data_IF_046275409002
#
_entry.id   IF_046275409002
#
_cell.length_a   1.000
_cell.length_b   1.000
_cell.length_c   1.000
_cell.angle_alpha   90.00
_cell.angle_beta   90.00
_cell.angle_gamma   90.00
#
_symmetry.space_group_name_H-M   'P 1'
#
loop_
_entity.id
_entity.type
_entity.pdbx_description
1 polymer ?
#
# COMPACT_ATOMS: atom_id res chain seq x y z
N UNK A 1 38.11 14.74 23.05
CA UNK A 1 37.32 15.56 22.71
C UNK A 1 37.17 16.25 21.30
N UNK A 2 35.96 16.73 21.13
CA UNK A 2 36.24 17.08 19.32
C UNK A 2 36.95 18.04 18.98
N UNK A 3 37.60 19.01 20.04
CA UNK A 3 38.77 19.93 19.46
C UNK A 3 39.98 19.28 19.12
N UNK A 4 40.21 17.89 19.42
CA UNK A 4 41.15 17.41 19.24
C UNK A 4 41.09 15.99 17.74
N UNK A 5 39.79 16.52 16.58
CA UNK A 5 39.33 16.16 15.67
C UNK A 5 39.94 17.13 14.06
N UNK A 6 41.14 17.60 13.94
CA UNK A 6 41.98 18.38 12.75
C UNK A 6 40.71 17.95 11.50
N UNK A 7 40.09 16.94 11.59
CA UNK A 7 39.56 15.85 9.88
C UNK A 7 37.90 17.04 10.44
N UNK A 8 37.66 17.63 11.47
CA UNK A 8 37.00 17.85 11.33
C UNK A 8 36.34 19.66 12.01
N UNK A 9 36.86 19.56 12.93
CA UNK A 9 36.84 21.15 13.57
C UNK A 9 36.89 22.47 12.78
N UNK A 10 37.32 22.49 11.74
CA UNK A 10 37.50 23.74 10.32
C UNK A 10 36.15 23.61 9.40
N UNK A 11 35.71 21.91 9.31
CA UNK A 11 34.79 21.37 8.26
C UNK A 11 33.23 22.01 8.73
N UNK A 12 32.98 22.22 9.86
CA UNK A 12 31.40 22.42 10.72
C UNK A 12 30.94 22.85 11.37
N UNK A 13 32.40 23.94 11.68
CA UNK A 13 32.48 24.85 13.00
C UNK A 13 31.17 25.96 12.24
N UNK A 14 30.24 26.59 12.36
CA UNK A 14 29.30 27.97 12.36
C UNK A 14 30.28 29.07 12.61
N UNK A 15 30.84 29.69 11.65
CA UNK A 15 31.31 30.72 11.89
C UNK A 15 30.36 32.07 12.07
N UNK A 16 29.25 32.21 11.76
CA UNK A 16 28.30 33.24 12.03
C UNK A 16 27.59 33.18 13.34
N UNK A 17 27.20 31.71 13.56
CA UNK A 17 26.97 31.65 14.89
C UNK A 17 27.88 31.08 16.16
N UNK A 18 28.62 31.09 15.65
CA UNK A 18 29.52 30.37 16.76
C UNK A 18 29.22 28.96 17.72
N UNK A 19 28.30 28.20 16.70
CA UNK A 19 28.10 26.88 16.80
C UNK A 19 28.88 25.90 16.69
N UNK A 20 29.15 24.88 17.19
CA UNK A 20 29.67 24.06 16.62
C UNK A 20 28.60 22.70 16.18
N UNK A 21 28.52 22.36 15.24
CA UNK A 21 27.60 21.24 14.72
C UNK A 21 28.36 19.75 14.85
N UNK A 22 28.71 19.38 15.71
CA UNK A 22 30.01 18.32 16.04
C UNK A 22 29.11 16.73 16.02
N UNK A 23 27.72 16.49 15.90
CA UNK A 23 26.99 15.44 16.23
C UNK A 23 26.37 15.02 14.27
N UNK A 24 25.49 16.04 14.16
CA UNK A 24 24.94 16.23 13.23
C UNK A 24 23.91 14.88 12.71
N UNK A 25 23.32 14.63 14.02
CA UNK A 25 21.93 13.15 13.75
C UNK A 25 21.08 13.57 12.79
N UNK A 26 20.78 12.74 11.44
CA UNK A 26 20.21 13.29 10.56
C UNK A 26 19.13 12.14 10.31
N UNK A 27 19.38 10.63 11.01
CA UNK A 27 18.43 9.80 11.14
C UNK A 27 17.95 8.86 12.36
N UNK A 28 16.84 8.43 12.12
CA UNK A 28 16.80 7.10 13.13
C UNK A 28 15.67 6.49 12.88
N UNK A 29 15.32 5.16 13.26
CA UNK A 29 14.50 4.08 12.82
C UNK A 29 14.54 3.52 14.65
N UNK A 30 13.49 3.66 15.18
CA UNK A 30 12.60 2.96 16.22
C UNK A 30 11.97 1.58 15.83
N UNK A 31 12.93 0.75 16.44
CA UNK A 31 12.34 -0.85 16.93
C UNK A 31 11.52 -1.31 17.55
N UNK A 32 10.42 -1.37 17.89
CA UNK A 32 9.29 -1.65 19.09
C UNK A 32 8.93 -2.95 18.97
N UNK A 33 9.85 -3.91 18.84
CA UNK A 33 10.17 -5.29 19.34
C UNK A 33 11.13 -5.64 20.15
N UNK A 34 12.42 -4.57 19.71
CA UNK A 34 12.96 -4.96 20.85
C UNK A 34 13.54 -3.28 21.99
N UNK A 35 12.50 -2.46 21.55
CA UNK A 35 12.51 -1.24 22.39
C UNK A 35 13.78 -0.36 21.99
N UNK A 36 14.29 -0.01 21.32
CA UNK A 36 15.46 0.68 20.89
C UNK A 36 15.53 1.46 19.46
N UNK A 37 16.49 2.29 19.71
CA UNK A 37 16.42 3.24 18.14
C UNK A 37 18.03 3.25 17.78
N UNK A 38 17.65 2.89 16.60
CA UNK A 38 19.39 3.21 15.59
C UNK A 38 19.12 4.62 15.28
N UNK A 39 20.75 5.26 15.55
CA UNK A 39 20.44 6.31 15.36
C UNK A 39 21.69 7.02 14.32
N UNK A 40 22.07 7.36 13.25
CA UNK A 40 22.66 7.85 12.59
C UNK A 40 23.16 9.20 12.99
N UNK A 41 24.73 9.30 13.42
CA UNK A 41 25.35 10.60 13.47
C UNK A 41 26.19 11.05 12.24
N UNK A 42 25.95 11.67 11.64
CA UNK A 42 26.50 12.06 10.44
C UNK A 42 28.16 12.38 10.49
N UNK A 43 28.31 13.59 11.20
CA UNK A 43 30.04 13.80 11.53
C UNK A 43 30.91 12.95 12.74
N UNK A 44 30.25 12.55 12.89
CA UNK A 44 30.80 10.91 14.30
C UNK A 44 31.12 9.68 12.86
N UNK A 45 30.57 9.83 11.74
CA UNK A 45 30.77 8.23 10.88
C UNK A 45 29.82 7.47 11.65
N UNK A 46 29.09 7.89 12.84
CA UNK A 46 28.66 6.75 13.08
C UNK A 46 27.22 6.43 13.21
N UNK A 47 26.72 5.27 13.60
CA UNK A 47 25.61 4.70 13.97
C UNK A 47 25.56 3.98 15.30
N UNK A 48 24.51 4.22 15.86
CA UNK A 48 24.18 4.00 17.43
C UNK A 48 23.60 3.35 17.36
N UNK A 49 23.31 2.03 18.04
CA UNK A 49 21.91 1.59 19.05
C UNK A 49 21.86 1.66 20.01
N UNK A 50 20.56 2.06 20.84
CA UNK A 50 20.33 2.83 22.03
C UNK A 50 19.05 2.24 22.37
N UNK A 51 19.31 2.11 23.43
CA UNK A 51 17.75 0.81 24.33
C UNK A 51 17.13 2.16 24.79
N UNK A 52 15.66 1.47 24.85
CA UNK A 52 14.65 2.66 24.86
C UNK A 52 13.58 2.81 26.24
N UNK A 53 13.09 2.91 26.91
CA UNK A 53 13.82 4.80 27.29
C UNK A 53 14.98 4.86 28.09
N UNK A 54 15.50 3.97 28.30
CA UNK A 54 16.53 4.28 28.97
C UNK A 54 17.85 5.11 28.76
N UNK A 55 17.98 5.20 27.52
CA UNK A 55 19.07 5.75 26.90
C UNK A 55 20.40 5.42 26.79
N UNK A 56 20.58 3.80 27.41
CA UNK A 56 22.07 3.03 27.36
C UNK A 56 22.28 2.98 25.79
N UNK A 57 23.76 3.52 25.37
CA UNK A 57 24.23 2.87 24.18
C UNK A 57 24.49 1.44 24.12
N UNK A 58 23.83 0.47 23.64
CA UNK A 58 24.54 -0.87 23.49
C UNK A 58 25.36 -1.16 22.67
N UNK A 59 25.77 -0.73 21.74
CA UNK A 59 26.54 -0.87 20.53
C UNK A 59 27.01 0.66 19.56
N UNK A 60 27.83 0.90 19.12
CA UNK A 60 28.27 2.12 17.62
C UNK A 60 28.63 1.20 17.02
N UNK A 61 28.79 1.46 15.58
CA UNK A 61 29.46 1.26 14.04
C UNK A 61 29.96 2.70 13.97
N UNK A 62 31.16 2.46 13.73
CA UNK A 62 32.40 3.55 13.16
C UNK A 62 33.49 3.66 12.69
N UNK A 63 34.21 4.58 12.58
CA UNK A 63 35.15 4.78 12.07
C UNK A 63 36.68 3.69 13.13
N UNK A 64 37.67 3.54 12.87
CA UNK A 64 38.48 2.89 14.29
C UNK A 64 38.84 4.03 14.98
N UNK A 65 39.72 3.93 15.75
CA UNK A 65 39.92 4.18 17.71
C UNK A 65 40.93 5.22 17.35
N UNK A 66 41.65 5.33 16.22
CA UNK A 66 42.72 6.12 16.19
C UNK A 66 42.23 7.37 15.02
N UNK A 67 40.90 7.54 14.43
CA UNK A 67 40.25 8.59 14.13
C UNK A 67 39.05 9.40 15.17
N UNK A 68 39.44 8.72 16.89
CA UNK A 68 39.21 9.29 17.85
C UNK A 68 37.10 10.08 17.70
N UNK A 69 36.44 9.18 16.92
CA UNK A 69 35.23 8.92 16.88
C UNK A 69 34.51 8.56 17.64
N UNK A 70 35.15 7.36 19.02
CA UNK A 70 34.95 6.87 19.61
C UNK A 70 35.77 5.15 19.90
N UNK A 71 36.40 5.18 21.00
CA UNK A 71 36.87 3.99 20.92
C UNK A 71 36.25 2.45 21.07
N UNK A 72 34.87 2.93 21.29
CA UNK A 72 33.85 1.46 21.40
C UNK A 72 32.77 0.98 20.10
N UNK A 73 33.91 1.98 18.89
CA UNK A 73 33.26 1.66 17.86
C UNK A 73 33.20 -0.09 17.26
N UNK A 74 32.39 -0.75 16.97
CA UNK A 74 32.54 -1.80 16.44
C UNK A 74 32.56 -1.80 14.84
N UNK A 75 32.74 -3.47 14.21
CA UNK A 75 32.57 -3.06 12.69
C UNK A 75 33.09 -2.18 11.71
N UNK A 76 34.50 -1.56 12.32
CA UNK A 76 35.59 -0.35 11.54
C UNK A 76 35.67 -0.86 10.26
N UNK A 77 36.00 -1.95 10.18
CA UNK A 77 36.18 -2.68 8.48
C UNK A 77 34.80 -2.18 7.27
N UNK A 78 34.04 -1.95 7.89
CA UNK A 78 32.55 -1.24 7.00
C UNK A 78 33.36 0.04 6.63
N UNK A 79 34.24 1.00 7.28
CA UNK A 79 34.71 2.06 6.75
C UNK A 79 33.45 3.24 6.30
N UNK A 80 32.32 3.04 6.70
CA UNK A 80 31.28 3.73 6.96
C UNK A 80 31.67 5.48 6.84
N UNK A 81 31.15 6.31 6.04
CA UNK A 81 31.32 7.69 6.79
C UNK A 81 30.45 8.39 6.15
N UNK A 82 30.29 9.63 6.90
CA UNK A 82 28.78 10.32 6.96
C UNK A 82 27.57 10.20 6.18
N UNK A 83 27.68 9.34 6.30
CA UNK A 83 25.83 8.16 6.21
C UNK A 83 24.29 8.69 6.35
N UNK A 84 23.81 8.59 5.64
CA UNK A 84 22.31 8.72 5.89
C UNK A 84 21.52 7.37 6.34
N UNK A 85 19.83 7.81 6.35
CA UNK A 85 19.05 7.22 6.18
C UNK A 85 19.32 5.67 6.38
N UNK A 86 19.28 5.68 7.51
CA UNK A 86 19.71 3.93 8.37
C UNK A 86 18.18 3.77 8.97
N UNK A 87 18.06 2.40 8.42
CA UNK A 87 16.65 1.50 9.10
C UNK A 87 17.04 0.07 8.94
N UNK A 88 16.24 -0.24 9.82
CA UNK A 88 16.38 -1.73 10.16
C UNK A 88 15.23 -2.51 9.48
N UNK A 89 15.97 -3.37 8.99
CA UNK A 89 14.55 -4.14 7.71
C UNK A 89 14.06 -5.65 8.75
N UNK A 90 12.91 -5.96 7.98
CA UNK A 90 12.24 -7.04 9.05
C UNK A 90 12.91 -8.29 8.97
N UNK A 91 14.10 -8.62 8.58
CA UNK A 91 15.34 -9.77 8.27
C UNK A 91 16.23 -9.46 9.41
N UNK A 92 16.41 -8.24 9.60
CA UNK A 92 17.19 -7.76 11.04
C UNK A 92 18.47 -7.11 10.38
N UNK A 93 18.78 -6.73 9.30
CA UNK A 93 19.68 -6.35 8.93
C UNK A 93 19.56 -4.75 8.84
N UNK A 94 20.42 -3.91 8.82
CA UNK A 94 20.58 -2.52 8.80
C UNK A 94 21.04 -2.16 7.33
N UNK A 95 20.34 -1.26 6.85
CA UNK A 95 20.22 -0.85 5.06
C UNK A 95 20.50 0.94 5.83
N UNK A 96 21.49 1.74 4.54
CA UNK A 96 21.73 2.61 4.95
C UNK A 96 22.54 3.46 3.80
N UNK A 97 22.57 4.62 3.43
CA UNK A 97 23.01 5.45 2.34
C UNK A 97 24.30 5.41 3.13
N UNK A 98 25.87 5.11 2.87
CA UNK A 98 26.69 5.38 3.22
C UNK A 98 27.24 6.49 2.11
N UNK A 99 27.12 7.82 2.37
CA UNK A 99 28.06 9.27 1.41
C UNK A 99 29.48 8.83 1.35
N UNK A 100 30.08 8.11 1.74
CA UNK A 100 31.62 7.86 1.64
C UNK A 100 32.42 9.08 1.59
N UNK A 101 32.07 9.95 2.22
CA UNK A 101 32.91 11.33 1.83
C UNK A 101 35.05 10.96 2.40
N UNK A 102 34.91 9.97 2.81
CA UNK A 102 36.19 9.65 3.55
C UNK A 102 36.74 8.55 3.26
N UNK A 103 35.72 7.78 2.46
CA UNK A 103 36.25 6.47 1.65
C UNK A 103 37.72 6.30 1.23
N UNK A 104 38.15 7.07 0.83
CA UNK A 104 39.39 7.43 -0.17
C UNK A 104 40.82 6.96 1.52
N UNK A 105 40.29 7.77 2.49
CA UNK A 105 40.75 7.28 3.99
C UNK A 105 40.52 6.06 4.24
N UNK A 106 39.16 5.48 4.38
CA UNK A 106 39.43 4.44 5.22
C UNK A 106 39.42 2.96 4.78
N UNK A 107 38.92 3.19 3.27
CA UNK A 107 39.11 2.48 2.45
C UNK A 107 40.14 2.28 1.18
N UNK A 108 40.31 2.89 0.90
CA UNK A 108 41.86 3.38 0.23
C UNK A 108 40.98 3.30 -1.28
N UNK A 109 39.79 3.87 -1.32
CA UNK A 109 39.13 4.60 -2.66
C UNK A 109 39.99 5.40 -3.53
N UNK A 110 40.39 5.36 -4.88
CA UNK A 110 40.75 6.50 -5.87
C UNK A 110 39.77 7.53 -5.77
N UNK A 111 39.08 7.71 -5.36
CA UNK A 111 37.80 8.67 -5.19
C UNK A 111 36.81 8.37 -3.88
N UNK A 112 36.16 9.66 -3.53
CA UNK A 112 35.45 9.60 -2.67
C UNK A 112 34.20 8.83 -3.32
N UNK A 113 33.40 7.66 -2.12
CA UNK A 113 32.61 6.87 -3.18
C UNK A 113 31.42 6.67 -2.28
N UNK A 114 30.48 6.99 -2.86
CA UNK A 114 28.86 6.71 -1.88
C UNK A 114 28.66 5.13 -2.06
N UNK A 115 28.30 4.64 -1.11
CA UNK A 115 27.82 3.16 -1.24
C UNK A 115 26.15 3.14 -0.72
N UNK A 116 25.48 1.65 -1.33
CA UNK A 116 24.58 1.70 -0.41
C UNK A 116 24.66 0.36 0.10
N UNK A 117 24.57 0.27 1.71
CA UNK A 117 25.05 -0.76 2.22
C UNK A 117 23.74 -1.70 3.05
N UNK A 118 23.63 -2.81 2.91
CA UNK A 118 23.32 -3.46 4.05
C UNK A 118 23.68 -4.80 4.54
N UNK A 119 24.10 -4.40 6.15
CA UNK A 119 25.03 -5.18 6.97
C UNK A 119 24.03 -6.23 7.90
N UNK A 120 24.29 -7.15 8.47
CA UNK A 120 23.77 -8.00 9.46
C UNK A 120 25.23 -7.36 10.68
N UNK A 121 24.21 -7.06 11.78
CA UNK A 121 25.31 -6.73 12.99
C UNK A 121 25.10 -8.46 13.63
N UNK A 122 26.10 -8.97 14.10
CA UNK A 122 26.38 -10.20 15.12
C UNK A 122 26.88 -9.93 16.19
N UNK A 123 25.84 -10.71 17.30
CA UNK A 123 26.24 -10.45 18.53
C UNK A 123 27.05 -9.50 19.32
N UNK A 124 26.51 -8.30 18.66
CA UNK A 124 26.68 -6.81 18.91
C UNK A 124 28.66 -6.56 19.21
N UNK A 125 29.21 -7.42 17.99
CA UNK A 125 30.46 -7.38 17.96
C UNK A 125 30.88 -7.40 16.89
N UNK A 126 30.63 -7.78 15.42
CA UNK A 126 30.83 -7.88 14.30
C UNK A 126 29.80 -7.51 12.92
N UNK A 127 30.26 -6.94 12.05
CA UNK A 127 29.33 -7.00 11.33
C UNK A 127 29.54 -7.65 9.48
N UNK A 128 28.31 -8.33 9.27
CA UNK A 128 28.59 -9.27 7.92
C UNK A 128 27.65 -8.27 6.58
N UNK A 129 28.69 -7.62 5.63
CA UNK A 129 28.20 -7.40 4.43
C UNK A 129 26.92 -8.33 3.84
N UNK A 130 25.98 -7.91 3.67
CA UNK A 130 25.00 -8.76 3.00
C UNK A 130 24.59 -8.19 1.77
N UNK A 131 24.94 -7.06 1.24
CA UNK A 131 24.64 -6.36 -0.01
C UNK A 131 25.11 -5.22 -0.03
N UNK A 132 25.81 -4.73 -1.26
CA UNK A 132 26.57 -3.37 -1.42
C UNK A 132 26.12 -3.15 -2.77
N UNK A 133 26.18 -1.80 -2.91
CA UNK A 133 26.39 -1.39 -4.14
C UNK A 133 27.13 0.07 -4.61
N UNK A 134 28.04 0.43 -4.99
CA UNK A 134 28.79 1.59 -5.51
C UNK A 134 27.99 2.45 -6.33
N UNK A 135 27.80 3.57 -6.14
CA UNK A 135 26.90 4.60 -7.18
C UNK A 135 28.47 5.10 -8.21
N UNK A 136 28.61 5.11 -9.19
CA UNK A 136 29.34 5.87 -10.08
C UNK A 136 29.90 7.16 -9.61
N UNK A 137 30.82 7.49 -10.01
CA UNK A 137 31.94 8.96 -9.36
C UNK A 137 31.03 9.99 -9.45
N UNK A 138 30.04 10.13 -10.70
CA UNK A 138 29.24 11.49 -11.01
C UNK A 138 28.19 11.19 -10.69
N UNK A 139 27.86 10.02 -9.66
CA UNK A 139 26.59 10.30 -8.35
C UNK A 139 26.89 9.95 -7.07
N UNK A 140 28.41 10.40 -6.85
CA UNK A 140 28.70 10.90 -5.37
C UNK A 140 27.61 11.65 -5.29
N UNK A 141 27.48 11.30 -3.89
CA UNK A 141 26.35 12.22 -2.38
C UNK A 141 27.70 12.58 -1.20
N UNK A 142 27.94 13.62 -1.32
CA UNK A 142 28.53 14.59 -0.50
C UNK A 142 27.42 14.57 0.78
N UNK A 143 26.34 14.41 0.30
CA UNK A 143 25.65 14.81 1.86
C UNK A 143 23.89 14.34 1.21
N UNK A 144 22.81 14.45 2.05
CA UNK A 144 21.54 13.79 1.97
C UNK A 144 21.69 12.49 1.55
N UNK A 145 20.76 12.06 1.10
CA UNK A 145 20.52 10.75 -0.02
C UNK A 145 19.60 10.21 1.15
N UNK A 146 19.06 9.14 0.13
CA UNK A 146 17.93 8.04 0.99
C UNK A 146 18.20 6.53 0.10
N UNK A 147 18.12 5.48 0.57
CA UNK A 147 18.04 4.41 -0.27
C UNK A 147 16.38 3.61 0.64
N UNK A 148 15.54 3.15 -0.37
CA UNK A 148 14.66 1.89 -0.17
C UNK A 148 14.48 0.74 -0.20
N UNK A 149 14.47 0.07 0.30
CA UNK A 149 13.76 -1.32 -0.33
C UNK A 149 12.83 -1.51 -0.46
N UNK A 150 12.15 -1.90 -1.98
CA UNK A 150 11.15 -1.80 -2.34
C UNK A 150 10.28 -3.19 -2.32
N UNK A 151 9.35 -3.69 -2.03
CA UNK A 151 8.36 -4.75 -2.24
C UNK A 151 9.18 -6.09 -3.34
N UNK A 152 9.31 -5.08 -4.23
CA UNK A 152 9.45 -6.19 -5.83
C UNK A 152 10.75 -6.73 -5.09
N UNK A 153 11.86 -6.47 -3.85
CA UNK A 153 12.97 -6.59 -3.80
C UNK A 153 14.45 -5.69 -4.63
N UNK A 154 13.77 -4.77 -4.86
CA UNK A 154 14.73 -3.42 -5.77
C UNK A 154 14.90 -2.75 -5.08
N UNK A 155 15.99 -2.04 -4.96
CA UNK A 155 16.40 -0.62 -4.09
C UNK A 155 16.23 0.76 -4.52
N UNK A 156 15.18 1.37 -4.39
CA UNK A 156 14.82 2.70 -4.84
C UNK A 156 16.26 3.87 -4.34
N UNK A 157 16.94 4.69 -4.75
CA UNK A 157 18.07 4.94 -4.59
C UNK A 157 18.45 6.62 -4.73
N UNK A 158 18.26 7.50 -3.86
CA UNK A 158 18.19 8.60 -4.44
C UNK A 158 19.86 9.56 -3.73
N UNK A 159 19.96 10.28 -4.24
CA UNK A 159 21.72 10.83 -4.36
C UNK A 159 21.78 12.09 -4.75
N UNK A 160 21.75 13.16 -3.96
CA UNK A 160 22.23 14.49 -4.46
C UNK A 160 23.06 14.83 -5.78
N UNK A 161 23.87 13.60 -5.97
CA UNK A 161 24.78 13.58 -7.50
C UNK A 161 25.97 14.57 -6.72
N UNK A 162 27.09 14.74 -7.90
CA UNK A 162 28.35 14.85 -7.79
C UNK A 162 27.99 16.38 -6.90
N UNK A 163 28.66 16.06 -5.22
CA UNK A 163 28.35 17.15 -4.45
C UNK A 163 29.45 18.33 -3.95
N UNK A 164 30.23 18.00 -5.31
CA UNK A 164 31.34 19.46 -5.66
C UNK A 164 30.72 20.63 -6.42
N UNK A 165 29.76 20.68 -7.52
CA UNK A 165 29.52 21.53 -8.54
C UNK A 165 27.96 21.18 -8.89
N UNK A 166 27.24 21.31 -8.31
CA UNK A 166 25.53 21.53 -8.65
C UNK A 166 25.12 20.09 -8.65
N UNK A 167 24.55 19.95 -7.57
CA UNK A 167 23.67 18.03 -7.48
C UNK A 167 22.68 18.30 -8.51
N UNK A 168 22.71 17.17 -9.15
CA UNK A 168 21.75 16.84 -10.00
C UNK A 168 20.90 15.86 -9.48
N UNK A 169 19.82 16.13 -8.39
CA UNK A 169 18.99 14.81 -7.82
C UNK A 169 18.97 13.89 -8.54
N UNK A 170 18.90 12.82 -8.59
CA UNK A 170 19.19 11.43 -9.11
C UNK A 170 18.34 10.64 -8.21
N UNK A 171 17.07 9.96 -8.85
CA UNK A 171 16.81 8.53 -8.40
C UNK A 171 17.11 7.88 -9.57
N UNK A 172 16.92 6.69 -8.51
CA UNK A 172 17.77 5.32 -9.14
C UNK A 172 16.87 3.91 -8.58
N UNK A 173 16.46 3.11 -9.54
CA UNK A 173 15.87 2.10 -9.11
C UNK A 173 16.56 0.22 -9.60
N UNK A 174 17.40 -0.20 -8.51
CA UNK A 174 17.96 -0.82 -9.12
C UNK A 174 17.98 -2.56 -8.48
N UNK A 175 18.00 -3.53 -9.30
CA UNK A 175 17.56 -4.81 -9.14
C UNK A 175 18.86 -5.60 -7.81
N UNK A 176 18.59 -6.08 -7.13
CA UNK A 176 19.54 -6.84 -6.15
C UNK A 176 20.95 -7.49 -6.51
N UNK A 177 21.15 -7.39 -8.26
CA UNK A 177 22.06 -7.87 -8.98
C UNK A 177 22.77 -6.73 -9.72
N UNK A 178 22.48 -5.70 -9.41
CA UNK A 178 22.54 -4.41 -9.74
C UNK A 178 22.53 -3.64 -11.29
N UNK A 179 21.69 -4.34 -11.54
CA UNK A 179 20.77 -3.70 -12.83
C UNK A 179 20.05 -2.45 -12.58
N UNK A 180 20.46 -1.37 -13.49
CA UNK A 180 19.86 -0.24 -13.09
C UNK A 180 18.14 -0.59 -13.99
N UNK A 181 17.05 -0.68 -13.69
CA UNK A 181 15.71 -1.13 -14.21
C UNK A 181 15.19 0.55 -14.57
N UNK A 182 15.30 1.90 -13.45
CA UNK A 182 14.30 2.97 -13.41
C UNK A 182 15.64 3.90 -13.30
N UNK A 183 15.92 5.23 -14.11
CA UNK A 183 16.54 6.44 -13.69
C UNK A 183 15.91 7.58 -13.84
N UNK A 184 16.06 8.65 -12.87
CA UNK A 184 15.01 10.00 -12.99
C UNK A 184 15.94 10.89 -12.62
N UNK A 185 16.45 11.73 -13.34
CA UNK A 185 17.42 12.84 -13.02
C UNK A 185 16.19 14.09 -12.93
N UNK A 186 17.08 14.84 -11.54
CA UNK A 186 15.85 16.58 -11.76
C UNK A 186 16.88 17.05 -12.24
N UNK A 187 16.17 18.50 -12.34
CA UNK A 187 16.81 20.05 -12.26
C UNK A 187 18.41 20.00 -11.60
N UNK A 188 19.33 20.46 -12.36
CA UNK A 188 20.77 21.48 -12.03
C UNK A 188 20.24 22.15 -10.78
N UNK A 189 20.88 22.00 -9.80
CA UNK A 189 20.82 23.08 -8.60
C UNK A 189 19.78 22.28 -7.47
N UNK A 190 19.10 21.92 -7.71
CA UNK A 190 17.72 21.48 -6.72
C UNK A 190 18.45 20.59 -5.73
N UNK A 191 17.77 20.51 -4.87
CA UNK A 191 17.92 19.50 -3.80
C UNK A 191 17.11 19.14 -3.33
N UNK A 192 16.84 17.56 -3.17
CA UNK A 192 16.04 17.37 -2.13
C UNK A 192 16.61 16.34 -0.53
N UNK A 193 15.68 16.33 0.26
CA UNK A 193 16.90 15.70 1.41
C UNK A 193 16.56 14.22 1.57
N UNK A 194 15.71 13.57 0.93
CA UNK A 194 15.10 12.16 0.71
C UNK A 194 14.28 11.97 -0.25
N UNK A 195 14.11 10.59 -0.89
CA UNK A 195 13.15 10.69 -1.55
C UNK A 195 12.59 8.85 -1.21
N UNK A 196 11.46 8.71 -1.40
CA UNK A 196 10.50 7.26 -1.26
C UNK A 196 9.49 7.49 -2.12
N UNK A 197 9.54 6.01 -2.54
CA UNK A 197 8.31 5.74 -3.29
C UNK A 197 7.00 5.03 -2.24
N UNK A 198 5.69 5.38 -2.40
CA UNK A 198 4.94 5.30 -1.40
C UNK A 198 3.80 4.24 -2.58
N UNK A 199 3.00 3.37 -2.40
CA UNK A 199 2.55 2.43 -2.87
C UNK A 199 0.97 3.45 -3.99
N UNK A 200 0.69 4.07 -3.10
CA UNK A 200 -0.71 5.11 -3.70
C UNK A 200 -0.88 6.65 -3.21
N UNK A 201 -1.29 7.40 -3.89
CA UNK A 201 -1.29 8.71 -3.33
C UNK A 201 -3.09 8.80 -2.91
N UNK A 202 -4.10 7.59 -3.19
CA UNK A 202 -4.66 7.75 -2.98
C UNK A 202 -5.34 6.68 -1.27
N UNK A 203 -4.64 6.33 -0.25
CA UNK A 203 -4.81 5.35 0.77
C UNK A 203 -6.09 4.65 1.02
N UNK A 204 -7.63 5.38 0.99
CA UNK A 204 -8.64 5.06 0.81
C UNK A 204 -9.20 4.69 -0.42
N UNK A 205 -8.82 4.83 -1.30
CA UNK A 205 -9.64 4.83 -2.49
C UNK A 205 -10.45 3.03 -2.38
N UNK A 206 -11.95 3.14 -2.73
CA UNK A 206 -12.19 1.65 -2.95
C UNK A 206 -13.59 2.31 -3.86
N UNK A 207 -14.23 1.14 -3.93
CA UNK A 207 -15.40 1.22 -4.71
C UNK A 207 -16.76 -0.01 -4.11
N UNK A 208 -18.14 0.01 -3.41
CA UNK A 208 -18.76 -0.80 -3.83
C UNK A 208 -19.99 -1.27 -4.51
N UNK A 209 -19.93 -2.29 -5.02
CA UNK A 209 -20.84 -2.47 -6.04
C UNK A 209 -21.56 -4.14 -5.57
N UNK A 210 -23.02 -3.46 -5.55
CA UNK A 210 -24.21 -4.79 -5.19
C UNK A 210 -23.75 -5.74 -6.48
N UNK A 211 -24.09 -7.22 -5.72
CA UNK A 211 -24.25 -7.76 -7.34
C UNK A 211 -25.92 -8.27 -7.62
N UNK A 212 -26.45 -8.51 -8.52
CA UNK A 212 -27.52 -8.21 -9.30
C UNK A 212 -28.70 -7.11 -9.25
N UNK A 213 -27.69 -6.27 -9.41
CA UNK A 213 -28.38 -4.69 -9.18
C UNK A 213 -29.66 -4.93 -10.58
N UNK A 214 -31.00 -4.23 -10.13
CA UNK A 214 -31.84 -4.38 -10.99
C UNK A 214 -32.77 -3.73 -11.24
N UNK A 215 -33.65 -2.73 -11.71
CA UNK A 215 -34.50 -1.84 -11.98
C UNK A 215 -35.71 -2.82 -11.62
N UNK A 216 -36.83 -2.43 -10.35
CA UNK A 216 -37.74 -2.75 -10.55
C UNK A 216 -38.91 -1.87 -10.19
N UNK A 217 -40.41 -2.22 -11.29
CA UNK A 217 -41.22 -1.56 -10.89
C UNK A 217 -41.97 -2.17 -9.49
N UNK A 218 -42.00 -1.01 -8.42
CA UNK A 218 -42.76 -1.33 -6.92
C UNK A 218 -43.97 -0.19 -6.87
N UNK A 219 -44.83 -0.80 -6.81
CA UNK A 219 -46.28 0.81 -6.18
C UNK A 219 -46.33 1.76 -7.28
N UNK A 220 -46.07 1.53 -8.52
CA UNK A 220 -45.77 2.49 -9.88
C UNK A 220 -44.85 3.01 -9.87
N UNK A 221 -43.91 3.09 -9.13
CA UNK A 221 -42.74 3.43 -9.11
C UNK A 221 -41.27 2.77 -9.67
N UNK A 222 -40.33 2.93 -10.46
CA UNK A 222 -39.53 2.19 -10.69
C UNK A 222 -38.14 2.44 -9.93
N UNK A 223 -37.52 1.41 -9.06
CA UNK A 223 -36.81 1.75 -8.26
C UNK A 223 -35.58 1.16 -8.47
N UNK A 224 -34.68 1.24 -8.11
CA UNK A 224 -33.12 0.53 -8.09
C UNK A 224 -33.04 -0.51 -7.05
N UNK A 225 -33.07 -1.51 -7.40
CA UNK A 225 -33.11 -2.74 -6.53
C UNK A 225 -31.83 -3.67 -6.56
N UNK A 226 -31.68 -4.63 -5.66
CA UNK A 226 -30.68 -6.03 -5.44
C UNK A 226 -31.75 -7.11 -5.31
N UNK A 227 -31.35 -7.73 -6.90
CA UNK A 227 -31.78 -8.90 -6.38
C UNK A 227 -30.98 -10.00 -5.39
N UNK A 228 -31.83 -11.02 -4.67
CA UNK A 228 -30.98 -11.49 -3.66
C UNK A 228 -32.08 -13.18 -4.46
N UNK A 229 -31.20 -13.93 -3.63
CA UNK A 229 -31.78 -15.36 -3.89
C UNK A 229 -31.78 -16.09 -2.32
N UNK A 230 -30.81 -16.75 -2.02
CA UNK A 230 -30.69 -17.53 -1.02
C UNK A 230 -29.40 -16.51 0.38
N UNK A 231 -28.90 -15.28 -0.61
CA UNK A 231 -27.44 -14.34 -0.22
C UNK A 231 -27.93 -13.20 -1.21
N UNK A 232 -27.88 -12.12 -0.18
CA UNK A 232 -27.24 -10.31 -0.56
C UNK A 232 -25.81 -10.44 -0.75
N UNK A 233 -25.65 -10.20 -2.17
CA UNK A 233 -24.10 -9.85 -2.23
C UNK A 233 -23.25 -8.40 -2.52
N UNK A 234 -22.17 -7.92 -1.97
CA UNK A 234 -21.32 -6.57 -2.01
C UNK A 234 -20.08 -7.27 -2.67
N UNK A 235 -19.53 -6.53 -3.83
CA UNK A 235 -18.36 -6.33 -4.18
C UNK A 235 -17.85 -5.16 -3.68
N UNK A 236 -16.41 -5.78 -2.43
CA UNK A 236 -15.99 -4.36 -2.32
C UNK A 236 -14.43 -4.38 -2.72
N UNK A 237 -13.96 -3.36 -3.80
CA UNK A 237 -12.44 -3.41 -4.48
C UNK A 237 -12.00 -2.38 -3.82
N UNK A 238 -10.77 -2.93 -3.33
CA UNK A 238 -9.79 -2.01 -2.58
C UNK A 238 -9.27 -1.13 -3.81
N UNK A 239 -8.88 -0.18 -4.26
CA UNK A 239 -8.35 0.20 -5.34
C UNK A 239 -6.76 1.38 -5.06
N UNK A 240 -6.81 1.45 -3.44
CA UNK A 240 -5.64 1.56 -3.00
C UNK A 240 -4.77 0.66 -3.23
N UNK A 241 -2.54 1.35 -3.33
CA UNK A 241 -1.49 0.41 -3.05
C UNK A 241 -1.32 -0.40 -2.08
N UNK A 242 -2.34 0.13 -0.75
CA UNK A 242 -2.24 -0.80 0.22
C UNK A 242 -3.09 -1.41 1.13
N UNK A 243 -3.12 -2.66 1.54
CA UNK A 243 -3.76 -3.31 2.41
C UNK A 243 -4.77 -2.46 3.52
N UNK A 244 -6.10 -2.77 3.26
CA UNK A 244 -7.28 -2.23 4.14
C UNK A 244 -7.94 -2.81 4.82
N UNK A 245 -8.24 -2.71 5.76
CA UNK A 245 -9.10 -3.01 7.10
C UNK A 245 -10.27 -1.94 6.99
N UNK A 246 -11.20 -2.96 6.05
CA UNK A 246 -12.75 -2.07 6.08
C UNK A 246 -13.80 -2.42 7.38
N UNK A 247 -14.01 -1.36 7.54
CA UNK A 247 -15.21 -1.85 9.18
C UNK A 247 -16.35 -1.41 8.14
N UNK A 248 -17.32 -2.46 8.28
CA UNK A 248 -18.53 -2.32 7.83
C UNK A 248 -20.17 -2.15 8.50
N UNK A 249 -20.75 -2.02 8.75
CA UNK A 249 -22.31 -2.24 9.21
C UNK A 249 -23.44 -2.55 8.62
N UNK A 250 -23.63 -3.91 8.44
CA UNK A 250 -25.13 -4.14 7.24
C UNK A 250 -26.45 -4.22 8.12
N UNK A 251 -27.38 -3.45 8.06
CA UNK A 251 -28.65 -3.46 8.66
C UNK A 251 -29.76 -3.84 7.64
N UNK A 252 -30.60 -4.35 8.20
CA UNK A 252 -31.94 -5.16 7.50
C UNK A 252 -33.15 -3.59 8.69
N UNK A 253 -33.71 -2.96 7.91
CA UNK A 253 -34.12 -1.97 8.07
C UNK A 253 -35.46 -1.98 8.17
N UNK A 254 -36.11 -2.99 7.58
CA UNK A 254 -37.66 -2.84 7.30
C UNK A 254 -38.21 -2.91 8.76
N UNK A 255 -39.33 -2.53 8.09
CA UNK A 255 -40.36 -1.94 9.51
C UNK A 255 -41.26 -3.51 10.06
N UNK A 256 -41.46 -4.65 9.50
CA UNK A 256 -42.09 -5.67 9.76
C UNK A 256 -41.52 -6.63 10.32
N UNK A 257 -40.45 -7.38 9.56
CA UNK A 257 -39.62 -8.38 10.21
C UNK A 257 -38.55 -8.41 9.14
N UNK A 258 -37.36 -9.22 9.75
CA UNK A 258 -36.16 -9.20 9.20
C UNK A 258 -35.89 -10.59 8.32
N UNK A 259 -35.68 -9.76 6.86
CA UNK A 259 -35.57 -11.23 6.21
C UNK A 259 -33.83 -11.15 6.23
N UNK A 260 -32.93 -10.50 6.96
CA UNK A 260 -30.95 -10.49 7.00
C UNK A 260 -31.09 -10.02 8.78
N UNK A 261 -29.71 -11.11 9.06
CA UNK A 261 -29.25 -10.36 10.54
C UNK A 261 -28.51 -9.16 9.80
N UNK A 262 -28.29 -8.24 11.11
CA UNK A 262 -27.66 -7.70 11.06
C UNK A 262 -26.22 -7.77 11.62
N UNK A 263 -25.40 -7.03 10.65
CA UNK A 263 -23.66 -7.32 11.01
C UNK A 263 -22.88 -6.30 11.37
N UNK A 264 -22.12 -6.05 12.12
CA UNK A 264 -21.20 -5.33 12.28
C UNK A 264 -19.77 -6.29 12.50
N UNK A 265 -18.66 -5.79 11.37
CA UNK A 265 -17.70 -6.70 10.96
C UNK A 265 -16.86 -5.69 10.33
N UNK A 266 -15.80 -6.16 9.83
CA UNK A 266 -14.52 -5.81 9.38
C UNK A 266 -13.73 -6.74 8.64
N UNK A 267 -13.25 -6.45 7.30
CA UNK A 267 -12.42 -7.56 6.34
C UNK A 267 -11.24 -6.68 5.67
N UNK A 268 -9.80 -7.43 5.59
CA UNK A 268 -8.99 -7.10 5.31
C UNK A 268 -9.02 -7.51 4.06
N UNK A 269 -8.91 -6.75 2.69
CA UNK A 269 -8.61 -6.29 1.96
C UNK A 269 -7.22 -6.12 0.69
N UNK A 270 -6.20 -6.82 0.40
CA UNK A 270 -5.20 -6.68 0.02
C UNK A 270 -5.31 -5.82 -1.17
N UNK A 271 -4.11 -4.65 -1.52
CA UNK A 271 -4.27 -3.82 -2.79
C UNK A 271 -4.84 -4.54 -3.71
N UNK A 272 -5.84 -3.56 -4.26
CA UNK A 272 -5.81 -3.49 -5.70
C UNK A 272 -6.18 -4.48 -6.00
N UNK A 273 -7.22 -5.85 -4.80
CA UNK A 273 -8.03 -6.68 -4.84
C UNK A 273 -9.79 -6.48 -4.56
N UNK A 274 -10.16 -7.64 -4.68
CA UNK A 274 -11.27 -7.25 -4.05
C UNK A 274 -11.65 -8.49 -3.37
N UNK A 275 -13.05 -8.11 -2.57
CA UNK A 275 -13.57 -9.49 -1.66
C UNK A 275 -15.10 -9.18 -1.66
N UNK A 276 -15.86 -10.03 -1.50
CA UNK A 276 -17.46 -10.43 -1.35
C UNK A 276 -18.05 -10.27 -0.14
N UNK A 277 -18.50 -9.55 0.25
CA UNK A 277 -19.56 -9.47 1.30
C UNK A 277 -20.61 -10.22 1.18
N UNK A 278 -21.71 -11.23 2.05
CA UNK A 278 -22.42 -12.16 1.62
C UNK A 278 -22.89 -12.19 2.66
N UNK A 279 -24.40 -11.91 2.72
CA UNK A 279 -25.45 -11.71 3.52
C UNK A 279 -26.58 -12.64 3.49
N UNK A 280 -26.40 -13.81 4.21
CA UNK A 280 -27.11 -14.97 3.87
C UNK A 280 -28.94 -14.47 4.21
N UNK A 281 -29.84 -15.30 3.87
CA UNK A 281 -31.18 -14.92 4.00
C UNK A 281 -31.52 -15.88 5.24
N UNK A 282 -32.31 -14.96 6.30
CA UNK A 282 -33.01 -15.90 7.36
C UNK A 282 -34.37 -16.13 7.20
N UNK A 283 -34.91 -15.76 6.53
CA UNK A 283 -36.90 -15.34 6.37
C UNK A 283 -37.18 -15.51 5.01
N UNK A 284 -36.93 -16.53 4.35
CA UNK A 284 -37.57 -16.57 2.78
C UNK A 284 -38.49 -16.44 2.13
N UNK A 285 -39.59 -16.55 3.33
CA UNK A 285 -41.52 -15.77 3.37
C UNK A 285 -41.44 -14.64 3.01
N UNK A 286 -40.55 -13.63 2.83
CA UNK A 286 -40.44 -12.18 2.95
C UNK A 286 -39.88 -11.82 1.51
N UNK A 287 -40.38 -11.22 0.73
CA UNK A 287 -39.83 -10.85 -0.70
C UNK A 287 -39.27 -9.81 -1.00
N UNK A 288 -39.73 -9.04 0.22
CA UNK A 288 -38.85 -7.22 -0.08
C UNK A 288 -38.19 -7.17 1.10
N UNK A 289 -37.00 -6.39 0.93
CA UNK A 289 -36.87 -5.91 2.35
C UNK A 289 -35.72 -4.51 1.70
N UNK A 290 -36.01 -3.39 3.34
CA UNK A 290 -35.00 -2.56 2.87
C UNK A 290 -34.06 -2.48 3.69
N UNK A 291 -32.75 -2.49 3.10
CA UNK A 291 -31.08 -2.67 4.08
C UNK A 291 -30.32 -1.47 3.56
N UNK A 292 -29.49 -1.28 4.70
CA UNK A 292 -28.02 -0.06 4.40
C UNK A 292 -27.42 -1.25 4.74
N UNK A 293 -26.21 -0.99 4.04
CA UNK A 293 -24.69 -1.07 4.37
C UNK A 293 -23.84 0.15 4.49
N UNK A 294 -23.45 0.35 5.72
CA UNK A 294 -21.99 1.49 5.75
C UNK A 294 -20.88 0.80 5.65
N UNK A 295 -19.64 1.54 4.78
CA UNK A 295 -18.19 0.62 5.16
C UNK A 295 -17.40 1.77 4.65
N UNK A 296 -16.84 1.74 5.62
CA UNK A 296 -15.48 2.57 5.10
C UNK A 296 -13.89 1.94 5.92
N UNK A 297 -13.03 2.45 5.17
CA UNK A 297 -11.17 1.82 5.43
C UNK A 297 -11.35 2.36 6.93
N UNK A 298 -10.81 1.50 7.90
CA UNK A 298 -10.37 2.06 9.20
C UNK A 298 -9.96 3.04 9.84
N UNK A 299 -8.96 3.41 8.71
CA UNK A 299 -8.23 5.05 9.53
C UNK A 299 -8.61 5.90 8.87
N UNK A 300 -9.68 6.13 7.58
CA UNK A 300 -10.17 7.23 6.49
C UNK A 300 -11.73 7.03 6.54
N UNK A 301 -12.54 7.35 8.08
CA UNK A 301 -13.73 7.06 8.46
C UNK A 301 -14.57 8.36 7.33
N UNK A 302 -13.83 9.48 6.86
CA UNK A 302 -14.39 10.47 5.73
C UNK A 302 -14.75 9.99 4.51
N UNK A 303 -13.85 8.57 3.98
CA UNK A 303 -14.29 8.26 3.13
C UNK A 303 -15.48 7.40 2.92
N UNK A 304 -16.42 7.20 4.05
CA UNK A 304 -17.46 6.32 4.35
C UNK A 304 -18.12 6.00 2.99
N UNK A 305 -18.71 5.11 2.56
CA UNK A 305 -20.10 5.02 1.62
C UNK A 305 -21.14 4.30 2.24
N UNK A 306 -22.51 5.22 1.97
CA UNK A 306 -23.46 4.55 2.45
C UNK A 306 -24.63 4.51 1.68
N UNK A 307 -24.93 2.62 1.48
CA UNK A 307 -25.47 2.43 0.33
C UNK A 307 -27.35 2.00 1.05
N UNK A 308 -28.38 3.04 0.83
CA UNK A 308 -29.75 2.33 1.02
C UNK A 308 -30.43 1.62 -0.10
N UNK A 309 -31.05 0.65 0.06
CA UNK A 309 -31.60 -0.35 -1.15
C UNK A 309 -32.74 -0.78 -0.62
N UNK A 310 -33.90 -1.10 -1.82
CA UNK A 310 -34.54 -2.87 -1.46
C UNK A 310 -33.97 -3.58 -1.94
N UNK A 311 -33.93 -4.64 -1.40
CA UNK A 311 -33.56 -5.70 -1.51
C UNK A 311 -34.92 -6.63 -1.97
N UNK A 312 -35.02 -7.56 -3.41
CA UNK A 312 -36.07 -8.39 -3.65
C UNK A 312 -35.80 -9.29 -4.19
N UNK A 313 -36.58 -10.43 -3.40
CA UNK A 313 -36.84 -11.81 -3.65
C UNK A 313 -36.97 -11.99 -4.96
N UNK A 314 -36.61 -12.30 -6.12
CA UNK A 314 -37.12 -12.54 -7.48
C UNK A 314 -36.90 -14.71 -7.33
N UNK A 315 -37.49 -15.20 -7.72
CA UNK A 315 -37.78 -16.40 -7.65
C UNK A 315 -38.11 -16.56 -9.10
N UNK A 316 -36.97 -15.31 -9.89
CA UNK A 316 -37.09 -15.68 -11.34
C UNK A 316 -36.15 -16.88 -11.96
N UNK A 317 -36.69 -17.76 -12.02
CA UNK A 317 -36.26 -19.07 -13.13
C UNK A 317 -36.39 -17.78 -14.41
N UNK A 318 -35.63 -17.81 -15.16
CA UNK A 318 -35.56 -16.92 -16.39
C UNK A 318 -36.63 -18.30 -17.11
N UNK A 319 -37.52 -17.05 -17.95
CA UNK A 319 -38.66 -18.14 -18.26
C UNK A 319 -39.73 -18.27 -17.82
N UNK A 320 -39.61 -18.19 -16.43
CA UNK A 320 -40.75 -18.03 -15.59
C UNK A 320 -41.72 -16.93 -15.91
N UNK A 321 -42.57 -16.20 -16.54
CA UNK A 321 -42.75 -14.85 -17.16
C UNK A 321 -43.87 -14.53 -15.91
N UNK A 322 -44.65 -15.53 -15.42
CA UNK A 322 -45.76 -15.45 -14.80
C UNK A 322 -45.54 -15.44 -13.29
N UNK A 323 -44.44 -15.73 -12.59
CA UNK A 323 -43.35 -16.10 -11.65
C UNK A 323 -44.23 -16.96 -11.01
N UNK A 324 -44.84 -18.25 -11.04
CA UNK A 324 -45.47 -19.29 -10.34
C UNK A 324 -44.81 -20.22 -10.21
N UNK A 325 -43.28 -20.15 -10.70
CA UNK A 325 -42.31 -21.16 -10.18
C UNK A 325 -41.91 -22.47 -11.07
N UNK A 326 -42.64 -22.67 -12.29
CA UNK A 326 -42.86 -23.18 -13.31
C UNK A 326 -42.96 -23.11 -14.73
N UNK A 327 -41.66 -23.09 -15.34
CA UNK A 327 -41.33 -22.73 -16.70
C UNK A 327 -42.79 -23.77 -17.56
N UNK A 328 -43.42 -23.00 -18.40
CA UNK A 328 -44.51 -24.14 -19.10
C UNK A 328 -45.16 -22.91 -19.55
N UNK A 329 -46.02 -23.30 -20.74
CA UNK A 329 -46.82 -22.70 -22.00
C UNK A 329 -47.47 -21.19 -21.42
N UNK A 330 -48.07 -21.13 -20.11
CA UNK A 330 -48.49 -19.79 -20.10
C UNK A 330 -47.71 -19.14 -20.10
N UNK A 331 -45.93 -19.32 -19.80
CA UNK A 331 -44.96 -17.99 -19.83
C UNK A 331 -44.94 -17.83 -21.05
N UNK A 332 -45.05 -19.02 -22.05
CA UNK A 332 -44.96 -18.58 -23.45
C UNK A 332 -46.03 -17.73 -24.08
N UNK A 333 -47.39 -17.65 -23.55
CA UNK A 333 -48.33 -16.92 -23.86
C UNK A 333 -48.12 -15.17 -23.44
N UNK A 334 -47.19 -15.42 -22.28
CA UNK A 334 -47.38 -13.83 -21.61
C UNK A 334 -46.33 -13.54 -22.06
N UNK A 335 -45.06 -14.34 -22.76
CA UNK A 335 -43.71 -13.15 -23.25
C UNK A 335 -44.44 -13.22 -24.85
N UNK A 336 -45.12 -14.16 -25.70
CA UNK A 336 -45.83 -12.91 -26.87
C UNK A 336 -46.82 -11.97 -26.22
N UNK A 337 -47.58 -12.27 -25.44
CA UNK A 337 -47.70 -10.82 -25.51
C UNK A 337 -47.48 -9.77 -25.04
N UNK A 338 -46.15 -9.79 -24.26
CA UNK A 338 -44.89 -8.58 -24.29
C UNK A 338 -44.27 -8.46 -25.33
N UNK A 339 -44.28 -9.47 -26.71
CA UNK A 339 -43.54 -9.27 -28.05
C UNK A 339 -44.43 -7.96 -28.53
N UNK A 340 -45.75 -8.69 -28.60
CA UNK A 340 -47.01 -7.94 -29.57
C UNK A 340 -47.25 -6.29 -28.78
N UNK A 341 -46.80 -5.90 -27.45
CA UNK A 341 -47.16 -4.82 -27.02
C UNK A 341 -46.22 -4.12 -26.80
N UNK A 342 -44.88 -3.98 -27.12
CA UNK A 342 -43.48 -4.17 -26.96
C UNK A 342 -42.77 -3.44 -25.75
N UNK A 343 -43.21 -4.37 -25.02
CA UNK A 343 -42.69 -3.90 -23.63
C UNK A 343 -41.73 -5.13 -22.88
N UNK A 344 -40.58 -3.92 -23.25
CA UNK A 344 -39.64 -5.12 -22.28
C UNK A 344 -39.20 -5.30 -20.79
N UNK A 345 -39.17 -6.69 -20.86
CA UNK A 345 -39.25 -6.87 -19.41
C UNK A 345 -37.55 -7.38 -19.83
N UNK A 346 -36.59 -7.25 -18.68
CA UNK A 346 -35.41 -8.16 -18.78
C UNK A 346 -35.49 -9.96 -18.16
N UNK A 347 -36.36 -10.35 -17.78
CA UNK A 347 -36.77 -11.32 -17.30
C UNK A 347 -37.30 -12.16 -18.80
N UNK A 348 -38.07 -11.42 -19.68
CA UNK A 348 -38.07 -11.70 -20.64
C UNK A 348 -37.30 -11.92 -22.08
N UNK A 349 -35.85 -11.29 -21.74
CA UNK A 349 -34.55 -11.50 -22.68
C UNK A 349 -34.08 -12.75 -22.45
N UNK A 350 -34.04 -13.66 -23.01
CA UNK A 350 -33.53 -14.86 -22.55
C UNK A 350 -32.23 -15.50 -23.25
N UNK A 351 -32.01 -14.35 -24.46
CA UNK A 351 -30.47 -13.94 -24.93
C UNK A 351 -29.76 -13.57 -24.40
N UNK A 352 -30.24 -12.19 -23.89
CA UNK A 352 -29.90 -11.25 -23.15
C UNK A 352 -29.04 -9.55 -24.20
N UNK A 353 -29.97 -9.75 -25.22
CA UNK A 353 -29.43 -9.24 -26.17
C UNK A 353 -30.14 -7.34 -26.21
N UNK A 354 -30.83 -7.44 -25.11
CA UNK A 354 -31.38 -6.03 -24.80
C UNK A 354 -33.10 -5.92 -25.12
N UNK A 355 -33.12 -7.02 -26.22
CA UNK A 355 -34.51 -6.78 -27.11
C UNK A 355 -35.33 -7.82 -26.87
N UNK A 356 -36.76 -7.98 -25.98
CA UNK A 356 -37.63 -8.97 -26.46
C UNK A 356 -38.30 -9.07 -27.60
N UNK A 357 -37.94 -10.32 -28.34
CA UNK A 357 -38.68 -10.41 -29.36
C UNK A 357 -38.85 -11.89 -29.61
N UNK A 358 -39.00 -12.37 -31.31
CA UNK A 358 -39.28 -13.49 -31.43
C UNK A 358 -38.38 -14.68 -30.88
N UNK A 359 -37.31 -14.19 -31.00
CA UNK A 359 -36.00 -14.68 -30.68
C UNK A 359 -36.07 -15.51 -29.37
N UNK A 360 -36.70 -14.71 -28.21
CA UNK A 360 -36.84 -15.22 -26.88
C UNK A 360 -37.76 -16.28 -27.04
N UNK A 361 -39.22 -15.93 -27.70
CA UNK A 361 -40.15 -17.16 -27.33
C UNK A 361 -39.58 -18.44 -27.60
N UNK A 362 -38.73 -18.03 -28.95
CA UNK A 362 -38.22 -19.76 -29.58
C UNK A 362 -37.37 -20.15 -28.78
N UNK A 363 -36.77 -19.15 -28.14
CA UNK A 363 -35.97 -20.17 -26.81
C UNK A 363 -36.33 -20.67 -25.48
N UNK A 364 -37.48 -19.81 -25.16
CA UNK A 364 -38.77 -20.59 -24.24
C UNK A 364 -39.10 -21.42 -24.28
N UNK A 365 -39.42 -21.81 -25.87
CA UNK A 365 -40.45 -22.97 -26.07
C UNK A 365 -39.41 -24.29 -26.05
N UNK A 366 -37.71 -23.68 -26.45
CA UNK A 366 -36.86 -24.78 -26.34
C UNK A 366 -36.67 -25.40 -25.37
N UNK A 367 -36.42 -23.98 -24.18
CA UNK A 367 -36.83 -24.65 -22.73
C UNK A 367 -37.43 -25.67 -22.07
N UNK A 368 -38.95 -25.49 -23.05
CA UNK A 368 -39.77 -26.38 -22.28
C UNK A 368 -39.86 -27.76 -22.93
N UNK A 369 -39.28 -28.20 -24.02
CA UNK A 369 -39.27 -29.26 -24.98
C UNK A 369 -38.23 -29.85 -24.73
N UNK A 370 -36.99 -29.63 -23.71
CA UNK A 370 -35.71 -30.11 -23.68
C UNK A 370 -36.05 -30.89 -22.25
#
# INVERSE_FOLDING_TARGET
TMEDHDLYADLWWDFNSGAHDWMHSNAFHFDDNESVIYVSHRHLSRISKISYPSGDVIWNIGMPAEYNTGDDNICTEIGNSFQHNVQLLDDGTLLFFDNGNLSQMLLGDSFPTTRIRRIKVHENSYCESIWEYELPPNLFGAGMGSVQLLENGNYLIYTFGNGQNQGEPTLREITPDHDVVWNYQGVQNAAWYRAYKIPSMFPDAFSVMADDFIQVEYEGHLLPSINYNNSLKFFIKNHSGYANDYIFSFNDISSESNVFNNIDDSILIEPYSTAILEFPVLNSSINVADVQLLIYPKNFYESKKELIFKAIMTNVVLGDINNDGAINIIDVVMLVDQVLNENYNSFSDLNNDNVVNVIDIVQLVSMILN
#
